data_IF_186506941322
#
_entry.id   IF_186506941322
#
_cell.length_a   1.000
_cell.length_b   1.000
_cell.length_c   1.000
_cell.angle_alpha   90.00
_cell.angle_beta   90.00
_cell.angle_gamma   90.00
#
_symmetry.space_group_name_H-M   'P 1'
#
loop_
_entity.id
_entity.type
_entity.pdbx_description
1 polymer ?
#
# COMPACT_ATOMS: atom_id res chain seq x y z
N UNK A 1 -13.53 1.47 -8.37
CA UNK A 1 -13.50 1.64 -6.97
C UNK A 1 -13.35 3.01 -6.77
N UNK A 2 -14.14 3.89 -5.93
CA UNK A 2 -14.19 4.66 -5.65
C UNK A 2 -13.52 4.88 -4.62
N UNK A 3 -12.75 6.61 -4.27
CA UNK A 3 -11.62 6.91 -3.28
C UNK A 3 -12.24 6.82 -1.96
N UNK A 4 -12.66 5.74 -1.24
CA UNK A 4 -13.10 5.58 -0.06
C UNK A 4 -12.49 5.69 1.35
N UNK A 5 -13.02 5.32 2.46
CA UNK A 5 -12.42 4.98 3.85
C UNK A 5 -11.65 4.13 3.56
N UNK A 6 -12.63 3.09 2.96
CA UNK A 6 -12.31 1.25 2.74
C UNK A 6 -11.07 1.57 2.77
N UNK A 7 -11.35 1.79 1.21
CA UNK A 7 -9.85 1.32 0.68
C UNK A 7 -8.68 2.68 1.20
N UNK A 8 -8.65 3.99 1.84
CA UNK A 8 -7.41 4.18 2.62
C UNK A 8 -7.23 3.38 3.94
N UNK A 9 -7.85 3.02 4.47
CA UNK A 9 -7.68 2.06 5.12
C UNK A 9 -7.02 0.68 4.86
N UNK A 10 -6.92 0.33 3.97
CA UNK A 10 -6.08 -0.98 3.07
C UNK A 10 -4.90 -0.37 2.70
N UNK A 11 -5.02 1.06 2.32
CA UNK A 11 -3.77 1.43 1.04
C UNK A 11 -2.60 0.83 1.52
N UNK A 12 -2.05 1.88 3.07
CA UNK A 12 -1.03 1.33 3.32
C UNK A 12 -0.61 0.15 3.42
N UNK A 13 -1.02 -0.48 4.04
CA UNK A 13 -0.38 -1.84 4.03
C UNK A 13 -0.24 -2.71 2.62
N UNK A 14 -1.15 -2.32 1.72
CA UNK A 14 -0.98 -3.03 0.18
C UNK A 14 0.53 -2.13 0.17
N UNK A 15 0.82 -1.13 -0.22
CA UNK A 15 2.33 -0.58 -0.48
C UNK A 15 3.38 -1.16 0.20
N UNK A 16 3.01 -1.05 1.34
CA UNK A 16 4.01 -2.00 2.53
C UNK A 16 4.29 -3.19 1.46
N UNK A 17 3.26 -3.64 1.24
CA UNK A 17 3.48 -5.66 0.68
C UNK A 17 3.63 -5.53 -0.71
N UNK A 18 4.53 -4.16 -1.37
CA UNK A 18 4.60 -4.18 -2.47
C UNK A 18 6.37 -3.78 -2.35
N UNK A 19 6.63 -2.75 -1.65
CA UNK A 19 7.92 -2.55 -1.19
C UNK A 19 8.93 -3.25 -0.51
N UNK A 20 8.21 -4.09 0.28
CA UNK A 20 8.62 -5.23 1.03
C UNK A 20 9.47 -6.31 -0.07
N UNK A 21 9.24 -6.12 -1.12
CA UNK A 21 9.32 -7.13 -2.38
C UNK A 21 11.14 -6.75 -3.22
N UNK A 22 11.20 -5.73 -2.62
CA UNK A 22 12.39 -4.91 -3.41
C UNK A 22 12.26 -3.70 -3.22
N UNK A 23 13.07 -3.15 -3.73
CA UNK A 23 13.50 -1.79 -4.23
C UNK A 23 12.30 -0.89 -4.92
N UNK A 24 11.62 -0.06 -5.22
CA UNK A 24 10.79 0.11 -5.87
C UNK A 24 10.89 1.77 -6.18
N UNK A 25 9.75 2.10 -7.45
CA UNK A 25 9.07 3.23 -7.34
C UNK A 25 7.82 3.56 -7.31
N UNK A 26 7.37 4.92 -7.18
CA UNK A 26 5.94 5.11 -7.40
C UNK A 26 4.93 4.89 -8.70
N UNK A 27 5.92 5.01 -9.97
CA UNK A 27 4.98 4.45 -10.97
C UNK A 27 4.81 3.03 -10.90
N UNK A 28 5.82 2.33 -10.49
CA UNK A 28 6.00 0.76 -10.97
C UNK A 28 5.27 0.35 -9.14
N UNK A 29 4.72 1.17 -8.10
CA UNK A 29 4.14 0.60 -7.37
C UNK A 29 2.25 0.88 -7.74
N UNK A 30 2.00 1.81 -8.45
CA UNK A 30 1.10 1.98 -9.25
C UNK A 30 0.54 0.73 -10.00
N UNK A 31 1.07 0.88 -11.00
CA UNK A 31 1.39 -0.25 -12.05
C UNK A 31 1.15 -2.03 -11.34
N UNK A 32 1.94 -2.04 -10.30
CA UNK A 32 1.00 -3.51 -9.59
C UNK A 32 -0.08 -3.70 -8.70
N UNK A 33 -0.78 -2.27 -8.43
CA UNK A 33 -1.92 -1.74 -7.49
C UNK A 33 -2.94 -2.02 -8.97
N UNK A 34 -2.80 -1.60 -10.27
CA UNK A 34 -3.31 -1.31 -11.33
C UNK A 34 -3.64 -3.31 -11.73
N UNK A 35 -2.20 -4.11 -11.82
CA UNK A 35 -2.60 -5.47 -12.15
C UNK A 35 -3.52 -6.17 -11.14
N UNK A 36 -3.08 -5.60 -9.88
CA UNK A 36 -4.09 -6.52 -8.59
C UNK A 36 -5.99 -6.02 -8.72
N UNK A 37 -6.28 -4.99 -9.58
CA UNK A 37 -7.50 -4.74 -9.55
C UNK A 37 -7.70 -3.62 -9.18
N UNK A 38 -6.58 -2.68 -8.72
CA UNK A 38 -6.78 -1.31 -8.48
C UNK A 38 -7.04 -0.41 -9.55
N UNK A 39 -7.51 -0.16 -10.15
CA UNK A 39 -7.23 0.48 -11.91
C UNK A 39 -7.74 2.02 -11.59
N UNK A 40 -8.64 2.61 -10.65
CA UNK A 40 -8.52 3.81 -10.70
C UNK A 40 -7.44 4.39 -9.60
N UNK A 41 -6.66 3.61 -9.15
CA UNK A 41 -5.57 4.65 -8.34
C UNK A 41 -5.06 5.66 -8.97
N UNK A 42 -5.14 6.84 -8.17
CA UNK A 42 -4.59 8.00 -8.88
C UNK A 42 -3.29 8.21 -7.74
N UNK A 43 -2.31 8.67 -8.53
CA UNK A 43 -0.89 9.52 -8.34
C UNK A 43 -1.52 9.98 -7.02
N UNK A 44 -2.63 10.98 -7.14
CA UNK A 44 -2.78 11.87 -5.87
C UNK A 44 -3.60 11.30 -4.83
N UNK A 45 -3.51 10.19 -4.98
CA UNK A 45 -4.32 9.22 -3.38
C UNK A 45 -2.46 8.60 -3.04
N UNK A 46 -2.06 7.73 -4.10
CA UNK A 46 -0.71 6.93 -3.77
C UNK A 46 0.23 7.85 -2.95
N UNK A 47 0.69 9.17 -3.77
CA UNK A 47 2.11 9.77 -3.36
C UNK A 47 1.99 10.51 -1.73
N UNK A 48 0.58 10.98 -1.34
CA UNK A 48 0.81 11.03 0.29
C UNK A 48 1.05 9.76 1.47
N UNK A 49 0.76 8.98 0.51
CA UNK A 49 0.88 7.62 1.46
C UNK A 49 2.20 7.07 1.71
N UNK A 50 3.40 7.52 0.53
CA UNK A 50 4.24 7.40 0.57
C UNK A 50 4.90 8.43 1.35
N UNK A 51 4.83 9.90 0.97
CA UNK A 51 5.18 11.09 1.95
C UNK A 51 5.19 10.13 3.86
N UNK A 52 3.66 9.72 3.76
CA UNK A 52 3.37 10.30 5.09
C UNK A 52 4.79 8.57 6.03
N UNK A 53 4.99 7.34 4.92
CA UNK A 53 5.07 6.67 5.41
C UNK A 53 6.54 6.60 5.56
N UNK A 54 7.07 7.56 4.81
CA UNK A 54 8.58 8.36 4.61
C UNK A 54 9.01 8.82 6.12
N UNK A 55 8.02 10.39 6.06
CA UNK A 55 8.10 10.38 7.54
C UNK A 55 8.20 9.84 9.15
N UNK A 56 7.41 8.88 8.69
CA UNK A 56 6.81 7.88 9.49
C UNK A 56 8.28 6.80 10.28
N UNK A 57 9.35 6.41 9.15
CA UNK A 57 10.26 5.64 9.48
C UNK A 57 9.83 4.62 8.72
N UNK A 58 8.95 4.22 8.44
CA UNK A 58 8.12 3.17 7.75
C UNK A 58 8.95 2.00 6.27
N UNK A 59 9.35 3.11 5.53
CA UNK A 59 10.36 2.93 4.12
C UNK A 59 11.67 4.82 4.15
N UNK A 60 12.39 4.13 3.78
CA UNK A 60 13.61 4.66 3.44
C UNK A 60 13.41 5.30 1.58
N UNK A 61 13.58 6.34 1.36
CA UNK A 61 13.31 7.14 0.36
C UNK A 61 15.13 7.64 -0.29
N UNK A 62 15.30 7.28 -1.28
CA UNK A 62 16.14 7.64 -1.95
C UNK A 62 16.43 8.46 -3.14
N UNK A 63 16.86 9.63 -4.19
CA UNK A 63 17.15 9.97 -5.32
C UNK A 63 18.02 10.03 -5.78
N UNK A 64 17.55 8.99 -7.60
CA UNK A 64 18.68 8.43 -8.29
C UNK A 64 18.33 8.98 -9.40
N UNK A 65 19.18 8.99 -10.40
CA UNK A 65 19.25 8.94 -11.87
C UNK A 65 18.23 8.00 -12.64
N UNK A 66 17.06 7.87 -12.70
CA UNK A 66 16.50 7.15 -13.36
C UNK A 66 17.15 7.01 -15.02
N UNK A 67 17.03 5.26 -15.64
CA UNK A 67 17.55 5.10 -16.90
C UNK A 67 17.18 6.23 -17.77
N UNK A 68 16.19 7.13 -17.84
CA UNK A 68 16.03 7.65 -19.00
C UNK A 68 16.20 9.92 -18.61
N UNK A 69 16.96 9.42 -17.52
CA UNK A 69 17.61 10.65 -17.06
C UNK A 69 16.63 11.52 -16.21
N UNK A 70 15.51 11.66 -15.88
CA UNK A 70 15.01 12.01 -14.62
C UNK A 70 15.37 12.46 -13.39
N UNK A 71 15.62 12.46 -12.26
CA UNK A 71 15.41 11.89 -11.11
C UNK A 71 14.16 11.22 -10.43
N UNK A 72 14.39 10.30 -9.71
CA UNK A 72 13.57 9.73 -9.85
C UNK A 72 13.25 9.06 -8.05
N UNK A 73 12.41 9.08 -7.41
CA UNK A 73 12.50 8.69 -5.75
C UNK A 73 11.93 7.10 -5.71
N UNK A 74 13.25 6.46 -5.21
CA UNK A 74 13.08 4.80 -4.98
C UNK A 74 13.10 4.77 -3.52
N UNK A 75 11.82 3.57 -3.44
CA UNK A 75 11.43 3.32 -1.75
C UNK A 75 11.94 1.91 -1.22
N UNK A 76 12.59 1.95 0.03
CA UNK A 76 12.88 0.59 0.43
C UNK A 76 12.16 0.34 1.55
N UNK A 77 11.64 -0.79 2.23
CA UNK A 77 11.03 -1.23 3.67
C UNK A 77 12.15 -1.17 4.77
N UNK A 78 11.49 -0.19 5.76
CA UNK A 78 12.55 -0.94 6.97
C UNK A 78 12.22 -1.61 7.90
N UNK A 79 12.76 -2.20 9.08
CA UNK A 79 12.90 -3.06 10.00
C UNK A 79 11.54 -2.33 10.55
N UNK A 80 11.33 -1.27 10.64
CA UNK A 80 9.54 -0.63 11.37
C UNK A 80 8.61 -0.82 10.27
N UNK A 81 8.90 -0.75 9.63
CA UNK A 81 7.77 -0.80 8.18
C UNK A 81 7.43 -2.24 8.19
N UNK A 82 8.52 -3.28 8.21
CA UNK A 82 7.97 -4.79 7.74
C UNK A 82 7.45 -5.17 9.34
N UNK A 83 7.83 -4.68 10.34
CA UNK A 83 7.15 -4.66 11.60
C UNK A 83 5.59 -4.45 11.61
N UNK A 84 5.38 -3.05 10.77
CA UNK A 84 3.93 -2.61 10.51
C UNK A 84 3.22 -3.20 9.68
N UNK A 85 3.77 -4.14 8.59
CA UNK A 85 3.18 -4.60 7.43
C UNK A 85 2.54 -5.98 7.96
N UNK A 86 4.08 -6.85 8.96
CA UNK A 86 2.95 -7.79 9.56
C UNK A 86 1.84 -7.45 10.71
N UNK A 87 1.67 -6.17 11.24
CA UNK A 87 0.73 -5.85 12.00
C UNK A 87 -0.91 -6.03 11.46
N UNK A 88 -0.59 -5.28 9.90
CA UNK A 88 -1.38 -5.05 9.17
C UNK A 88 -2.01 -6.47 8.77
N UNK A 89 -1.30 -7.13 7.91
CA UNK A 89 -1.85 -8.80 7.99
C UNK A 89 -2.77 -9.07 8.83
N UNK A 90 -2.60 -9.07 9.56
CA UNK A 90 -2.53 -10.04 11.43
C UNK A 90 -3.93 -8.78 11.67
N UNK A 91 -4.11 -8.11 11.96
CA UNK A 91 -5.55 -6.80 12.13
C UNK A 91 -6.70 -7.31 10.60
N UNK A 92 -6.06 -6.87 9.33
CA UNK A 92 -6.96 -7.66 8.44
C UNK A 92 -7.56 -8.70 8.28
N UNK A 93 -6.94 -9.75 8.44
CA UNK A 93 -7.13 -10.82 8.47
C UNK A 93 -8.63 -11.28 9.52
N UNK A 94 -8.32 -10.74 11.00
CA UNK A 94 -9.22 -10.66 11.89
C UNK A 94 -10.48 -9.84 11.36
N UNK A 95 -10.44 -8.66 11.02
CA UNK A 95 -11.21 -7.68 10.63
C UNK A 95 -12.39 -7.87 9.39
N UNK A 96 -11.16 -8.96 8.52
CA UNK A 96 -12.32 -9.43 7.41
C UNK A 96 -12.79 -10.72 8.13
N UNK A 97 -12.53 -11.67 8.71
CA UNK A 97 -13.73 -12.28 9.27
C UNK A 97 -14.80 -12.45 10.13
N UNK A 98 -14.29 -11.38 10.92
CA UNK A 98 -15.16 -10.80 11.78
C UNK A 98 -16.18 -10.00 11.15
N UNK A 99 -16.30 -9.24 10.47
CA UNK A 99 -17.22 -8.58 9.33
C UNK A 99 -17.91 -9.21 8.57
N UNK A 100 -17.01 -10.70 7.93
CA UNK A 100 -17.67 -11.34 7.35
C UNK A 100 -18.95 -11.95 8.43
N UNK A 101 -18.46 -12.64 9.44
CA UNK A 101 -19.79 -13.04 10.27
C UNK A 101 -20.93 -12.56 10.64
N UNK A 102 -20.77 -11.13 10.23
CA UNK A 102 -22.06 -10.30 10.09
C UNK A 102 -22.96 -10.16 8.88
N UNK A 103 -21.73 -9.69 7.98
CA UNK A 103 -22.67 -9.86 6.26
C UNK A 103 -22.82 -11.31 5.98
N UNK A 104 -22.15 -12.17 5.86
CA UNK A 104 -22.39 -13.53 5.49
C UNK A 104 -23.68 -13.88 6.39
N UNK A 105 -24.76 -13.75 7.53
CA UNK A 105 -25.70 -13.81 8.03
C UNK A 105 -26.72 -13.78 7.14
N UNK A 106 -26.66 -12.21 6.10
CA UNK A 106 -27.66 -11.88 5.47
C UNK A 106 -27.54 -12.45 3.98
N UNK A 107 -26.40 -13.54 3.75
CA UNK A 107 -26.33 -13.70 2.11
C UNK A 107 -27.00 -15.14 2.62
N UNK A 108 -26.97 -15.75 3.98
CA UNK A 108 -27.33 -16.84 3.91
C UNK A 108 -29.18 -17.11 3.81
N UNK A 109 -29.64 -15.80 4.58
CA UNK A 109 -31.11 -15.53 5.00
C UNK A 109 -31.36 -15.39 3.48
#
# INVERSE_FOLDING_TARGET
MEDTQLLKGVLEGCVLAIIRKGETYGYEILSVMEEAGFEDLAEGTLYPVLTRLDKQGAIACRKAKSPLGPIRKYYSITAEGEERYQKFCRNFKQLVMQTENILGEDEKG
#
